data_IF_096899673323
#
_entry.id   IF_096899673323
#
_cell.length_a   1.000
_cell.length_b   1.000
_cell.length_c   1.000
_cell.angle_alpha   90.00
_cell.angle_beta   90.00
_cell.angle_gamma   90.00
#
_symmetry.space_group_name_H-M   'P 1'
#
loop_
_entity.id
_entity.type
_entity.pdbx_description
1 polymer ?
#
# COMPACT_ATOMS: atom_id res chain seq x y z
N UNK A 1 -5.36 -0.89 -4.59
CA UNK A 1 -6.75 0.42 -4.16
C UNK A 1 -5.28 1.43 -4.24
N UNK A 2 -6.65 2.47 -4.35
CA UNK A 2 -5.65 4.22 -4.71
C UNK A 2 -6.84 4.44 -4.09
N UNK A 3 -6.20 5.96 -2.93
CA UNK A 3 -7.48 6.31 -1.48
C UNK A 3 -6.88 7.35 -2.20
N UNK A 4 -8.06 8.57 -2.71
CA UNK A 4 -7.70 9.91 -2.79
C UNK A 4 -8.60 10.81 -2.39
N UNK A 5 -10.09 10.39 -1.81
CA UNK A 5 -10.95 11.01 -1.29
C UNK A 5 -10.39 11.57 0.48
N UNK A 6 -9.74 10.10 1.08
CA UNK A 6 -9.40 10.95 2.46
C UNK A 6 -8.74 12.35 2.41
N UNK A 7 -9.29 12.88 3.16
CA UNK A 7 -8.73 14.39 3.78
C UNK A 7 -7.28 14.14 4.45
N UNK A 8 -7.01 13.18 4.97
CA UNK A 8 -5.99 13.01 5.22
C UNK A 8 -4.40 12.75 4.58
N UNK A 9 -4.53 12.04 3.17
CA UNK A 9 -3.87 12.12 2.40
C UNK A 9 -3.84 12.66 0.92
N UNK A 10 -2.90 12.83 0.20
CA UNK A 10 -2.64 13.38 -1.04
C UNK A 10 -2.72 12.53 -1.84
N UNK A 11 -1.76 11.31 -1.31
CA UNK A 11 -2.42 9.96 -1.91
C UNK A 11 -1.67 8.73 -1.19
N UNK A 12 -3.23 7.83 -1.00
CA UNK A 12 -2.41 6.35 -0.43
C UNK A 12 -2.35 5.13 -1.74
N UNK A 13 -1.31 4.54 -2.21
CA UNK A 13 -1.52 3.65 -2.83
C UNK A 13 -1.00 2.48 -2.51
N UNK A 14 -1.81 1.17 -2.18
CA UNK A 14 -1.85 0.54 -1.15
C UNK A 14 -2.55 -0.87 -2.22
N UNK A 15 -1.24 -1.65 -2.90
CA UNK A 15 -1.00 -3.12 -3.64
C UNK A 15 -0.39 -4.43 -3.04
N UNK A 16 -1.66 -5.11 -3.57
CA UNK A 16 -1.35 -6.21 -2.28
C UNK A 16 -1.30 -7.45 -3.97
N UNK A 17 -0.15 -8.42 -3.70
CA UNK A 17 0.09 -9.06 -4.95
C UNK A 17 0.80 -10.49 -4.34
N UNK A 18 0.20 -11.70 -4.76
CA UNK A 18 -0.16 -12.59 -4.53
C UNK A 18 0.68 -14.12 -5.23
N UNK A 19 1.95 -14.62 -5.25
CA UNK A 19 2.70 -15.65 -5.89
C UNK A 19 2.81 -16.68 -5.14
N UNK A 20 2.31 -17.76 -5.82
CA UNK A 20 3.02 -19.24 -5.38
C UNK A 20 4.24 -19.40 -4.76
N UNK A 21 3.95 -19.55 -3.15
CA UNK A 21 5.08 -19.97 -2.21
C UNK A 21 6.06 -21.11 -2.60
N UNK A 22 7.39 -21.12 -1.75
CA UNK A 22 8.49 -22.13 -2.09
C UNK A 22 7.72 -23.51 -1.79
N UNK A 23 6.86 -23.92 -1.17
CA UNK A 23 5.96 -25.27 -0.83
C UNK A 23 4.87 -25.32 -1.32
N UNK A 24 4.09 -26.73 -1.74
CA UNK A 24 2.85 -26.61 -2.08
C UNK A 24 1.77 -25.61 -1.31
N UNK A 25 0.89 -25.73 -1.64
CA UNK A 25 -0.06 -24.83 -0.46
C UNK A 25 0.22 -23.51 0.31
N UNK A 26 1.24 -23.36 -0.09
CA UNK A 26 1.56 -21.71 0.08
C UNK A 26 1.34 -20.89 -0.72
N UNK A 27 1.54 -19.43 -0.58
CA UNK A 27 1.31 -18.27 -1.27
C UNK A 27 2.42 -16.97 -0.39
N UNK A 28 3.41 -15.91 -1.06
CA UNK A 28 4.05 -15.01 -0.81
C UNK A 28 2.64 -14.04 -1.08
N UNK A 29 2.66 -13.04 -0.11
CA UNK A 29 1.81 -11.85 0.00
C UNK A 29 2.94 -10.95 0.06
N UNK A 30 3.17 -10.17 -1.09
CA UNK A 30 3.92 -9.13 -1.44
C UNK A 30 2.61 -7.33 -1.30
N UNK A 31 3.31 -6.79 -0.23
CA UNK A 31 2.21 -5.53 -0.04
C UNK A 31 3.50 -4.47 -0.27
N UNK A 32 2.92 -3.25 -1.38
CA UNK A 32 3.17 -2.51 -1.53
C UNK A 32 2.32 -1.23 -0.76
N UNK A 33 2.92 -0.43 -0.18
CA UNK A 33 2.23 0.72 0.66
C UNK A 33 2.92 1.66 0.15
N UNK A 34 2.51 2.99 -0.56
CA UNK A 34 3.16 4.49 -0.73
C UNK A 34 2.01 5.73 -0.67
N UNK A 35 2.47 6.05 -0.02
CA UNK A 35 1.47 7.80 0.73
C UNK A 35 2.28 9.01 0.59
N UNK A 36 1.11 9.87 0.80
CA UNK A 36 2.15 10.94 1.26
C UNK A 36 0.54 11.54 1.94
N UNK A 37 0.98 12.50 3.05
CA UNK A 37 0.24 13.03 3.76
C UNK A 37 -0.26 14.31 3.42
N UNK A 38 -1.43 15.10 3.26
CA UNK A 38 -1.78 16.07 2.81
C UNK A 38 -1.04 17.29 3.66
N UNK A 39 -1.35 17.08 5.14
CA UNK A 39 -0.30 17.92 5.92
C UNK A 39 1.31 18.11 5.70
N UNK A 40 1.07 19.43 5.63
CA UNK A 40 2.99 19.91 5.50
C UNK A 40 3.42 19.03 6.45
N UNK A 41 3.49 19.05 8.05
CA UNK A 41 3.62 18.53 8.94
C UNK A 41 4.32 17.37 8.80
N UNK A 42 3.88 16.32 8.70
CA UNK A 42 3.79 14.87 8.42
C UNK A 42 4.66 14.64 6.82
N UNK A 43 5.23 15.39 5.87
CA UNK A 43 5.77 15.53 4.78
C UNK A 43 7.49 15.15 5.13
N UNK A 44 7.89 14.58 6.41
CA UNK A 44 9.05 14.80 6.63
C UNK A 44 9.71 12.98 6.47
#
# INVERSE_FOLDING_TARGET
TIASESGLFDHLINIWEFDPGPIPGTCNLHFLVDFRFQSPLYRQ
#
